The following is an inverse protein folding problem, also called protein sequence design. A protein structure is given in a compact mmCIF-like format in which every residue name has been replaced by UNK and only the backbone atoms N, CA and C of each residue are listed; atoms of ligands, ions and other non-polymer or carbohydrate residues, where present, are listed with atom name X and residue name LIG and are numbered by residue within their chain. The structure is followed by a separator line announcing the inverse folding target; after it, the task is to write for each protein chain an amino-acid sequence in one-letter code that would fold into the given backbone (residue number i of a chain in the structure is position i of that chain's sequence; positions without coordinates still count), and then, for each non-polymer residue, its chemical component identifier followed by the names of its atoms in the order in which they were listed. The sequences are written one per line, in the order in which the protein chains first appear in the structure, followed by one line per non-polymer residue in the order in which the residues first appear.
data_IF_773571363232
#
_entry.id   IF_773571363232
#
_cell.length_a   1.000
_cell.length_b   1.000
_cell.length_c   1.000
_cell.angle_alpha   90.00
_cell.angle_beta   90.00
_cell.angle_gamma   90.00
#
_symmetry.space_group_name_H-M   'P 1'
#
loop_
_entity.id
_entity.type
_entity.pdbx_description
1 polymer ?
#
# COMPACT_ATOMS: atom_id res chain seq x y z
N UNK A 1 38.68 -34.46 30.86
CA UNK A 1 37.70 -34.42 31.14
C UNK A 1 37.48 -32.99 31.63
N UNK A 2 36.25 -32.59 30.53
CA UNK A 2 35.86 -31.01 30.74
C UNK A 2 34.11 -31.35 30.81
N UNK A 3 34.17 -30.68 31.56
CA UNK A 3 32.38 -30.50 31.98
C UNK A 3 32.47 -29.34 30.89
N UNK A 4 31.64 -29.25 30.45
CA UNK A 4 30.68 -28.17 29.62
C UNK A 4 29.25 -27.78 29.99
N UNK A 5 28.95 -27.26 31.25
CA UNK A 5 27.90 -27.02 31.95
C UNK A 5 26.97 -25.96 30.57
N UNK A 6 26.77 -26.53 29.71
CA UNK A 6 25.38 -25.60 28.85
C UNK A 6 23.84 -25.87 29.88
N UNK A 7 24.31 -24.31 30.13
CA UNK A 7 23.18 -23.97 31.17
C UNK A 7 21.92 -24.33 29.75
N UNK A 8 20.93 -24.77 29.71
CA UNK A 8 19.87 -25.36 29.08
C UNK A 8 18.75 -24.29 29.54
N UNK A 9 18.64 -22.89 29.03
CA UNK A 9 17.58 -21.65 28.86
C UNK A 9 16.52 -22.80 28.54
N UNK A 10 15.66 -23.24 29.50
CA UNK A 10 14.51 -23.60 29.34
C UNK A 10 13.23 -22.25 28.82
N UNK A 11 13.27 -21.84 27.44
CA UNK A 11 12.49 -21.51 26.79
C UNK A 11 11.23 -21.70 27.11
N UNK A 12 10.26 -21.74 28.03
CA UNK A 12 9.14 -22.19 27.91
C UNK A 12 8.48 -20.79 27.83
N UNK A 13 8.54 -20.50 25.98
CA UNK A 13 7.20 -19.84 25.77
C UNK A 13 5.95 -20.16 26.24
N UNK A 14 5.38 -19.32 27.48
CA UNK A 14 4.05 -20.06 27.59
C UNK A 14 3.22 -19.73 26.55
N UNK A 15 1.96 -20.35 26.26
CA UNK A 15 1.10 -20.52 25.20
C UNK A 15 0.37 -18.82 24.88
N UNK A 16 0.35 -18.29 26.06
CA UNK A 16 -0.11 -16.91 26.18
C UNK A 16 0.78 -15.88 24.95
N UNK A 17 2.36 -16.49 25.45
CA UNK A 17 3.21 -15.09 24.68
C UNK A 17 3.09 -15.86 23.27
N UNK A 18 3.04 -16.69 22.96
CA UNK A 18 2.61 -17.37 21.40
C UNK A 18 1.69 -16.69 20.77
N UNK A 19 0.20 -16.80 21.39
CA UNK A 19 -0.52 -15.87 21.37
C UNK A 19 -0.96 -14.77 21.20
N UNK A 20 0.38 -13.53 21.90
CA UNK A 20 0.51 -12.56 21.94
C UNK A 20 1.17 -11.85 20.44
N UNK A 21 2.12 -12.83 20.48
CA UNK A 21 2.83 -12.57 18.75
C UNK A 21 2.20 -12.52 17.81
N UNK A 22 1.33 -13.46 17.65
CA UNK A 22 0.43 -13.96 16.74
C UNK A 22 -0.73 -12.68 16.50
N UNK A 23 -1.26 -12.03 17.47
CA UNK A 23 -2.05 -11.20 17.74
C UNK A 23 -1.63 -9.68 17.07
N UNK A 24 -0.73 -9.63 17.89
CA UNK A 24 0.52 -8.16 17.35
C UNK A 24 0.71 -8.60 16.05
N UNK A 25 1.12 -9.34 15.36
CA UNK A 25 1.26 -9.43 13.65
C UNK A 25 0.22 -9.42 13.14
N UNK A 26 -1.24 -10.16 13.43
CA UNK A 26 -2.66 -9.29 13.11
C UNK A 26 -2.54 -8.45 12.77
N UNK A 27 -2.83 -7.41 13.69
CA UNK A 27 -2.95 -6.28 14.06
C UNK A 27 -2.14 -5.20 13.18
N UNK A 28 -1.16 -5.47 13.43
CA UNK A 28 -0.24 -4.72 12.46
C UNK A 28 -0.48 -4.79 11.02
N UNK A 29 -0.67 -6.38 10.77
CA UNK A 29 -0.60 -6.38 9.05
C UNK A 29 -2.62 -6.26 8.70
N UNK A 30 -3.59 -5.73 9.75
CA UNK A 30 -4.68 -5.57 9.49
C UNK A 30 -4.53 -3.78 9.27
N UNK A 31 -3.61 -3.00 10.13
CA UNK A 31 -3.13 -1.67 10.02
C UNK A 31 -2.61 -1.62 8.53
N UNK A 32 -1.49 -2.34 7.96
CA UNK A 32 -1.09 -2.26 6.41
C UNK A 32 -2.35 -2.30 4.95
N UNK A 33 -3.07 -3.08 5.61
CA UNK A 33 -4.44 -3.46 4.84
C UNK A 33 -5.66 -2.33 5.13
N UNK A 34 -5.79 -1.80 5.99
CA UNK A 34 -6.75 -0.42 6.12
C UNK A 34 -5.66 0.91 5.51
N UNK A 35 -4.61 1.03 5.84
CA UNK A 35 -4.12 2.43 5.31
C UNK A 35 -3.47 2.19 4.07
N UNK A 36 -4.19 1.21 2.96
CA UNK A 36 -4.01 0.36 1.42
C UNK A 36 -5.15 0.91 1.50
N UNK A 37 -6.22 0.69 2.03
CA UNK A 37 -7.34 0.68 1.29
C UNK A 37 -7.75 1.86 1.39
N UNK A 38 -7.39 2.77 2.21
CA UNK A 38 -7.69 4.31 2.60
C UNK A 38 -6.93 4.90 1.33
N UNK A 39 -5.97 4.39 0.72
CA UNK A 39 -5.26 5.44 0.33
C UNK A 39 -5.39 4.94 -1.69
N UNK A 40 -6.46 3.59 -1.77
CA UNK A 40 -6.71 3.13 -2.66
C UNK A 40 -8.76 4.21 -2.82
N UNK A 41 -9.22 4.45 -2.40
CA UNK A 41 -10.44 5.19 -1.55
C UNK A 41 -10.18 6.26 -2.32
N UNK A 42 -9.33 7.30 -1.45
CA UNK A 42 -8.26 8.28 -2.18
C UNK A 42 -8.22 9.02 -3.27
N UNK A 43 -7.54 7.75 -4.12
CA UNK A 43 -7.48 7.96 -5.09
C UNK A 43 -8.64 7.90 -6.55
N UNK A 44 -9.46 6.90 -5.43
CA UNK A 44 -10.73 6.37 -6.53
C UNK A 44 -11.42 8.14 -6.70
N UNK A 45 -11.56 8.49 -6.15
CA UNK A 45 -12.00 10.04 -5.85
C UNK A 45 -11.43 11.18 -7.00
N UNK A 46 -10.06 10.79 -7.32
CA UNK A 46 -9.56 11.83 -8.13
C UNK A 46 -9.90 11.16 -8.88
N UNK A 47 -9.92 10.06 -9.72
CA UNK A 47 -9.56 9.64 -10.91
C UNK A 47 -11.23 9.08 -11.54
N UNK A 48 -12.26 8.90 -10.71
CA UNK A 48 -13.56 8.45 -11.13
C UNK A 48 -14.45 9.04 -12.19
N UNK A 49 -14.57 10.46 -12.05
CA UNK A 49 -14.86 11.41 -12.93
C UNK A 49 -16.62 11.39 -12.78
N UNK A 50 -17.05 10.75 -12.16
CA UNK A 50 -18.31 10.40 -11.77
C UNK A 50 -18.80 9.08 -11.19
N UNK A 51 -17.78 8.30 -11.82
CA UNK A 51 -17.73 6.49 -11.37
C UNK A 51 -17.61 6.64 -9.86
N UNK A 52 -19.03 6.30 -8.97
CA UNK A 52 -18.38 5.74 -7.55
C UNK A 52 -17.89 4.97 -7.25
N UNK A 53 -17.75 3.79 -8.11
CA UNK A 53 -17.37 2.30 -7.64
C UNK A 53 -16.00 1.49 -9.01
N UNK A 54 -15.06 1.65 -8.35
CA UNK A 54 -13.97 0.94 -9.21
C UNK A 54 -13.55 -0.53 -8.50
N UNK A 55 -13.35 -1.14 -9.02
CA UNK A 55 -12.43 -2.28 -8.58
C UNK A 55 -10.80 -1.86 -7.83
N UNK A 56 -9.95 -2.46 -7.28
CA UNK A 56 -8.76 -2.11 -7.27
C UNK A 56 -7.70 -1.87 -7.87
N UNK A 57 -7.99 -2.73 -9.08
CA UNK A 57 -6.65 -2.86 -9.92
C UNK A 57 -7.34 -1.71 -11.10
N UNK A 58 -8.92 -1.65 -11.23
CA UNK A 58 -8.84 -0.58 -12.13
C UNK A 58 -8.67 0.94 -11.93
N UNK A 59 -8.53 1.19 -10.36
CA UNK A 59 -8.30 2.57 -10.15
C UNK A 59 -7.35 2.47 -10.18
N UNK A 60 -5.92 1.62 -10.05
CA UNK A 60 -4.55 1.72 -9.98
C UNK A 60 -4.53 2.20 -11.81
N UNK A 61 -5.01 0.86 -12.86
CA UNK A 61 -4.52 1.36 -13.70
C UNK A 61 -5.49 2.93 -14.73
N UNK A 62 -6.73 3.20 -14.07
CA UNK A 62 -6.90 5.06 -14.47
C UNK A 62 -5.98 5.64 -13.96
N UNK A 63 -5.60 5.91 -12.62
CA UNK A 63 -5.07 6.72 -12.50
C UNK A 63 -3.54 6.79 -12.84
N UNK A 64 -2.96 5.55 -13.39
CA UNK A 64 -1.38 5.66 -14.42
C UNK A 64 -2.11 6.22 -15.71
N UNK A 65 -3.39 6.23 -16.32
CA UNK A 65 -3.67 6.56 -17.62
C UNK A 65 -4.26 7.86 -17.57
N UNK A 66 -4.77 8.70 -16.23
CA UNK A 66 -5.33 9.89 -15.77
C UNK A 66 -3.91 10.39 -16.10
N UNK A 67 -2.67 10.16 -15.15
CA UNK A 67 -1.42 10.85 -15.22
C UNK A 67 -1.27 11.08 -16.63
N UNK A 68 -0.80 9.74 -17.58
CA UNK A 68 -0.35 9.66 -18.92
C UNK A 68 -1.15 11.14 -19.85
N UNK A 69 -2.30 10.70 -19.75
CA UNK A 69 -3.21 11.96 -20.49
C UNK A 69 -3.30 13.40 -20.06
N UNK A 70 -2.65 14.01 -19.06
CA UNK A 70 -2.32 15.04 -18.34
C UNK A 70 -1.11 15.40 -19.04
N UNK A 71 0.02 14.60 -19.02
CA UNK A 71 1.38 14.65 -19.49
C UNK A 71 1.42 15.01 -21.34
N UNK A 72 0.39 14.35 -21.66
CA UNK A 72 0.12 14.43 -23.21
C UNK A 72 -0.83 15.74 -23.65
N UNK A 73 -1.51 15.93 -22.75
CA UNK A 73 -2.28 17.12 -23.19
C UNK A 73 -1.47 18.06 -23.02
N UNK A 74 -0.06 18.67 -21.81
CA UNK A 74 0.26 19.59 -21.62
C UNK A 74 1.38 20.20 -22.20
N UNK A 75 1.76 18.63 -23.28
CA UNK A 75 2.72 19.10 -23.79
C UNK A 75 2.49 19.69 -25.02
N UNK A 76 1.33 18.77 -25.69
CA UNK A 76 0.41 18.95 -27.28
C UNK A 76 0.03 21.01 -26.66
N UNK A 77 -0.72 21.16 -25.47
CA UNK A 77 -1.04 22.61 -25.54
C UNK A 77 -0.12 23.40 -25.18
N UNK A 78 1.35 23.18 -24.55
CA UNK A 78 2.45 23.70 -24.57
C UNK A 78 2.89 24.40 -26.16
N UNK A 79 2.99 23.30 -27.04
CA UNK A 79 3.76 23.53 -27.91
C UNK A 79 2.83 24.09 -29.01
N UNK A 80 1.45 23.61 -29.35
CA UNK A 80 0.77 24.81 -29.57
C UNK A 80 0.78 26.07 -29.49
N UNK A 81 0.71 26.15 -27.88
CA UNK A 81 1.23 27.94 -27.45
C UNK A 81 2.13 28.46 -27.89
N UNK A 82 3.31 27.29 -27.93
CA UNK A 82 4.89 27.92 -28.53
C UNK A 82 4.96 28.06 -30.03
N UNK A 83 4.06 27.48 -30.84
CA UNK A 83 4.05 27.55 -32.11
C UNK A 83 2.93 28.60 -33.08
N UNK A 84 2.09 28.82 -32.07
CA UNK A 84 1.11 30.18 -32.92
C UNK A 84 1.24 31.13 -31.83
N UNK A 85 2.48 31.86 -31.34
CA UNK A 85 3.00 32.81 -30.77
C UNK A 85 4.87 33.19 -31.03
#
# INVERSE_FOLDING_TARGET
MAECSSSFSDNTSTFAEKGSKRKTRNESEKRRRDTFNRLIDELTLLVAKGDRKMDKSSVLKCAINFLKQQHCKLYNSTLFKCAYF
#
